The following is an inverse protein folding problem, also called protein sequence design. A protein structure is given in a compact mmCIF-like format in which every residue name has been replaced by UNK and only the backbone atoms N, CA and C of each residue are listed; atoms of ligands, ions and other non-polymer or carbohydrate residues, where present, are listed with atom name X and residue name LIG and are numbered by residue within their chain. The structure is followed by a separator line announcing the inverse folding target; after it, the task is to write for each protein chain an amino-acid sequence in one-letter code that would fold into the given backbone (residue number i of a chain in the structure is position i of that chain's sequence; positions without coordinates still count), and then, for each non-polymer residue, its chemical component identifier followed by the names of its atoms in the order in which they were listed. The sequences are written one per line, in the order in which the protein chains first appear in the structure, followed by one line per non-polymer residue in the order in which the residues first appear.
data_IF_039516582141
#
_entry.id   IF_039516582141
#
_cell.length_a   1.000
_cell.length_b   1.000
_cell.length_c   1.000
_cell.angle_alpha   90.00
_cell.angle_beta   90.00
_cell.angle_gamma   90.00
#
_symmetry.space_group_name_H-M   'P 1'
#
loop_
_entity.id
_entity.type
_entity.pdbx_description
1 polymer ?
#
# COMPACT_ATOMS: atom_id res chain seq x y z
N UNK A 1 14.77 -19.07 -8.43
CA UNK A 1 15.45 -18.68 -7.16
C UNK A 1 16.77 -17.78 -7.57
N UNK A 2 16.66 -16.98 -6.80
CA UNK A 2 17.66 -15.77 -7.39
C UNK A 2 18.78 -15.49 -6.38
N UNK A 3 19.33 -16.63 -5.54
CA UNK A 3 20.07 -16.93 -4.26
C UNK A 3 20.41 -16.18 -2.98
N UNK A 4 18.96 -15.17 -2.83
CA UNK A 4 18.70 -14.77 -2.07
C UNK A 4 18.16 -15.19 -0.81
N UNK A 5 18.40 -15.07 0.45
CA UNK A 5 17.82 -15.76 1.59
C UNK A 5 17.00 -14.45 2.48
N UNK A 6 15.65 -15.33 2.06
CA UNK A 6 14.47 -14.81 2.56
C UNK A 6 14.08 -15.43 3.95
N UNK A 7 13.39 -14.01 4.82
CA UNK A 7 13.21 -14.33 6.45
C UNK A 7 11.31 -14.09 5.89
N UNK A 8 11.29 -15.27 5.89
CA UNK A 8 9.55 -14.57 6.02
C UNK A 8 8.94 -14.71 7.45
N UNK A 9 8.32 -13.13 7.60
CA UNK A 9 7.72 -13.32 8.95
C UNK A 9 6.00 -13.51 9.63
N UNK A 10 5.53 -13.88 8.00
CA UNK A 10 4.53 -14.34 8.23
C UNK A 10 3.38 -12.83 7.70
N UNK A 11 2.29 -13.02 8.22
CA UNK A 11 0.87 -11.94 8.23
C UNK A 11 1.04 -10.88 9.60
N UNK A 12 0.25 -9.83 9.72
CA UNK A 12 0.00 -8.94 10.85
C UNK A 12 1.42 -8.89 11.91
N UNK A 13 2.37 -8.70 11.20
CA UNK A 13 3.87 -8.54 12.17
C UNK A 13 3.48 -7.48 12.98
N UNK A 14 3.85 -7.12 14.15
CA UNK A 14 4.29 -6.07 14.84
C UNK A 14 5.55 -4.95 14.39
N UNK A 15 5.61 -4.09 14.32
CA UNK A 15 6.51 -2.99 13.70
C UNK A 15 8.09 -3.07 14.20
N UNK A 16 7.80 -3.53 15.66
CA UNK A 16 8.98 -3.65 16.96
C UNK A 16 9.43 -5.46 16.05
N UNK A 17 8.53 -6.10 15.97
CA UNK A 17 8.72 -7.76 15.34
C UNK A 17 9.69 -7.43 14.28
N UNK A 18 9.60 -6.75 12.83
CA UNK A 18 9.84 -6.75 11.65
C UNK A 18 11.34 -6.62 12.22
N UNK A 19 11.14 -5.14 13.34
CA UNK A 19 12.75 -4.80 13.33
C UNK A 19 13.64 -4.94 13.90
N UNK A 20 13.28 -6.12 15.19
CA UNK A 20 13.95 -7.12 15.81
C UNK A 20 14.37 -7.74 14.69
N UNK A 21 13.74 -8.39 13.94
CA UNK A 21 14.08 -9.68 12.86
C UNK A 21 15.06 -9.24 11.94
N UNK A 22 15.05 -8.17 11.53
CA UNK A 22 15.75 -7.33 10.64
C UNK A 22 17.38 -7.13 11.36
N UNK A 23 17.50 -6.60 12.66
CA UNK A 23 18.55 -6.41 13.36
C UNK A 23 19.12 -7.96 12.77
N UNK A 24 18.45 -8.51 13.89
CA UNK A 24 18.92 -10.02 14.13
C UNK A 24 19.59 -10.98 13.42
N UNK A 25 18.91 -11.07 12.06
CA UNK A 25 18.96 -11.51 10.62
C UNK A 25 20.06 -10.50 10.30
N UNK A 26 20.32 -9.20 10.40
CA UNK A 26 21.39 -8.08 9.70
C UNK A 26 20.76 -8.20 7.99
N UNK A 27 19.83 -8.01 8.15
CA UNK A 27 19.06 -7.85 7.17
C UNK A 27 19.38 -6.70 5.84
N UNK A 28 19.54 -7.30 4.82
CA UNK A 28 20.11 -5.62 3.40
C UNK A 28 19.44 -5.27 3.16
N UNK A 29 17.94 -5.75 2.98
CA UNK A 29 16.70 -4.85 2.91
C UNK A 29 15.55 -5.25 3.58
N UNK A 30 14.72 -4.50 4.27
CA UNK A 30 13.00 -5.26 4.35
C UNK A 30 12.12 -4.88 3.56
N UNK A 31 11.42 -5.91 3.28
CA UNK A 31 9.85 -5.59 2.66
C UNK A 31 8.85 -5.65 3.02
N UNK A 32 7.67 -5.04 2.57
CA UNK A 32 6.71 -5.05 3.65
C UNK A 32 5.77 -4.74 2.52
N UNK A 33 4.90 -5.66 2.52
CA UNK A 33 3.28 -6.13 1.65
C UNK A 33 2.24 -5.95 2.57
N UNK A 34 1.25 -4.63 1.66
CA UNK A 34 -0.38 -4.57 2.44
C UNK A 34 -1.15 -4.86 1.02
N UNK A 35 -2.33 -5.88 2.12
CA UNK A 35 -3.39 -6.18 1.61
C UNK A 35 -4.52 -5.01 1.83
N UNK A 36 -4.54 -4.50 2.73
CA UNK A 36 -5.88 -3.81 3.32
C UNK A 36 -5.49 -1.94 3.25
N UNK A 37 -6.10 -1.37 3.14
CA UNK A 37 -5.79 -0.03 3.61
C UNK A 37 -5.43 0.39 5.06
N UNK A 38 -5.18 -0.59 6.40
CA UNK A 38 -4.73 -0.09 7.28
C UNK A 38 -3.26 0.14 7.43
N UNK A 39 -2.73 -1.48 6.37
CA UNK A 39 -1.24 -1.43 6.48
C UNK A 39 -1.08 -0.13 5.76
N UNK A 40 -1.60 0.45 5.12
CA UNK A 40 -0.91 2.12 4.86
C UNK A 40 -0.40 2.63 5.59
N UNK A 41 -0.90 3.43 6.92
CA UNK A 41 -0.44 3.48 7.91
C UNK A 41 0.49 2.73 9.06
N UNK A 42 0.26 1.59 8.56
CA UNK A 42 1.40 0.76 9.27
C UNK A 42 2.66 0.67 8.49
N UNK A 43 2.61 0.97 7.33
CA UNK A 43 4.02 0.95 6.50
C UNK A 43 4.75 2.57 6.76
N UNK A 44 3.90 3.35 6.73
CA UNK A 44 4.33 5.11 7.31
C UNK A 44 4.97 5.09 8.80
N UNK A 45 4.55 4.00 9.93
CA UNK A 45 4.82 4.07 10.78
C UNK A 45 6.51 3.57 11.07
N UNK A 46 6.28 2.00 10.54
CA UNK A 46 7.13 1.11 10.17
C UNK A 46 8.44 2.20 9.89
N UNK A 47 8.05 3.08 8.87
CA UNK A 47 9.29 3.62 7.83
C UNK A 47 10.01 5.22 9.46
N UNK A 48 8.63 5.48 9.94
CA UNK A 48 9.71 6.79 10.67
C UNK A 48 10.40 6.06 11.96
N UNK A 49 9.80 4.67 12.15
CA UNK A 49 10.48 3.86 13.46
C UNK A 49 11.63 3.55 13.12
N UNK A 50 11.63 3.18 11.84
CA UNK A 50 13.08 2.82 11.27
C UNK A 50 14.20 4.17 10.95
N UNK A 51 13.63 5.60 10.93
CA UNK A 51 14.44 6.81 10.96
C UNK A 51 14.88 7.31 12.24
N UNK A 52 13.94 6.58 13.56
CA UNK A 52 14.11 6.86 14.80
C UNK A 52 15.05 5.60 15.51
N UNK A 53 15.47 4.68 15.12
CA UNK A 53 16.02 3.37 15.39
C UNK A 53 17.53 4.16 14.50
N UNK A 54 17.94 5.06 14.01
CA UNK A 54 18.51 5.47 12.77
C UNK A 54 19.37 4.37 12.16
N UNK A 55 18.16 3.25 11.88
CA UNK A 55 18.33 1.92 10.43
C UNK A 55 18.82 2.59 9.28
N UNK A 56 19.26 2.35 8.17
CA UNK A 56 19.97 2.84 6.95
C UNK A 56 19.44 1.31 5.68
N UNK A 57 18.98 0.48 6.45
CA UNK A 57 18.43 -1.04 5.57
C UNK A 57 17.34 -0.12 4.47
N UNK A 58 17.42 -0.40 3.19
CA UNK A 58 16.53 -0.24 2.26
C UNK A 58 14.80 -0.78 2.75
N UNK A 59 14.14 -0.11 2.61
CA UNK A 59 12.48 -0.21 2.45
C UNK A 59 11.99 -0.42 1.19
N UNK A 60 11.25 -1.56 0.56
CA UNK A 60 10.29 -2.04 -0.60
C UNK A 60 8.96 -1.98 -0.25
N UNK A 61 8.54 -1.71 -0.38
CA UNK A 61 6.90 -1.20 -0.69
C UNK A 61 6.14 -1.86 -1.24
N UNK A 62 5.14 -2.88 -1.03
CA UNK A 62 4.94 -3.33 -2.20
C UNK A 62 3.24 -3.75 -1.59
N UNK A 63 2.10 -4.72 -2.44
CA UNK A 63 1.20 -5.18 -2.19
C UNK A 63 -0.42 -4.40 -2.64
N UNK A 64 -1.44 -5.11 -2.77
CA UNK A 64 -2.34 -4.87 -3.51
C UNK A 64 -3.19 -3.15 -3.40
N UNK A 65 -2.64 -2.70 -1.78
CA UNK A 65 -3.29 -1.36 -1.46
C UNK A 65 -2.37 -0.02 -1.77
N UNK A 66 -0.95 -0.73 -1.76
CA UNK A 66 0.38 0.42 -1.90
C UNK A 66 0.00 0.94 -3.49
N UNK A 67 0.82 2.30 -3.16
CA UNK A 67 1.00 3.32 -4.73
C UNK A 67 1.86 3.81 -5.07
N UNK A 68 3.08 3.96 -5.76
CA UNK A 68 4.19 4.95 -6.04
C UNK A 68 3.76 6.25 -5.58
N UNK A 69 2.83 7.03 -5.28
CA UNK A 69 2.14 8.23 -5.48
C UNK A 69 2.20 8.33 -3.82
N UNK A 70 1.42 6.74 -2.89
CA UNK A 70 1.57 7.22 -1.24
C UNK A 70 2.85 6.76 -1.00
N UNK A 71 3.23 6.14 -1.64
CA UNK A 71 4.98 5.59 -1.07
C UNK A 71 5.93 6.65 -1.13
N UNK A 72 5.57 7.44 -2.00
CA UNK A 72 6.72 9.01 -2.50
C UNK A 72 6.53 9.97 -1.78
N UNK A 73 4.73 10.16 -1.36
CA UNK A 73 4.30 11.54 -0.37
C UNK A 73 3.86 11.50 1.07
N UNK A 74 3.99 9.58 1.45
CA UNK A 74 3.44 9.55 2.61
C UNK A 74 4.34 8.55 3.62
N UNK A 75 5.23 7.82 2.52
CA UNK A 75 5.94 7.00 3.77
C UNK A 75 7.20 7.19 3.49
N UNK A 76 7.78 7.61 2.10
CA UNK A 76 9.62 7.89 1.62
C UNK A 76 9.83 9.18 3.01
N UNK A 77 8.97 10.50 2.92
CA UNK A 77 9.51 11.47 3.96
C UNK A 77 9.85 11.26 5.16
N UNK A 78 9.62 10.13 5.35
CA UNK A 78 9.82 9.75 6.95
C UNK A 78 10.65 8.96 7.20
N UNK A 79 11.74 8.40 6.21
CA UNK A 79 12.46 7.55 6.49
C UNK A 79 13.63 8.32 5.21
N UNK A 80 14.96 8.64 6.11
CA UNK A 80 15.84 9.23 5.06
C UNK A 80 17.26 8.10 4.45
N UNK A 81 16.66 6.32 4.60
CA UNK A 81 17.20 5.35 3.63
C UNK A 81 15.93 5.50 2.78
N UNK A 82 16.77 4.99 2.22
CA UNK A 82 15.95 4.31 0.67
C UNK A 82 14.74 3.57 0.78
N UNK A 83 13.73 4.09 0.66
CA UNK A 83 12.24 3.82 0.18
C UNK A 83 11.87 3.20 -1.29
N UNK A 84 11.01 2.31 -1.71
CA UNK A 84 11.22 1.54 -2.97
C UNK A 84 9.98 1.18 -2.91
N UNK A 85 8.90 1.80 -3.95
CA UNK A 85 7.73 1.25 -4.25
C UNK A 85 7.78 -0.12 -5.40
N UNK A 86 7.16 -1.07 -5.20
CA UNK A 86 7.53 -2.25 -5.83
C UNK A 86 5.97 -2.76 -6.43
N UNK A 87 5.63 -2.58 -7.54
CA UNK A 87 4.43 -2.71 -8.02
C UNK A 87 3.95 -4.31 -7.94
N UNK A 88 5.09 -5.15 -8.60
CA UNK A 88 4.57 -6.43 -8.08
C UNK A 88 5.70 -7.65 -7.71
N UNK A 89 5.72 -8.95 -7.32
CA UNK A 89 6.09 -9.33 -6.91
C UNK A 89 7.45 -9.59 -8.04
N UNK A 90 7.11 -9.64 -9.12
CA UNK A 90 8.29 -10.73 -10.37
C UNK A 90 9.43 -8.95 -10.67
N UNK A 91 9.02 -7.66 -10.04
CA UNK A 91 10.03 -6.97 -9.98
C UNK A 91 11.04 -6.33 -8.70
N UNK A 92 10.73 -6.98 -7.86
CA UNK A 92 10.98 -7.51 -6.42
C UNK A 92 12.29 -7.26 -6.52
N UNK A 93 12.94 -8.56 -7.29
CA UNK A 93 14.37 -9.25 -8.04
C UNK A 93 14.90 -8.10 -8.96
N UNK A 94 14.99 -7.31 -9.44
CA UNK A 94 15.56 -6.35 -10.37
C UNK A 94 15.90 -5.18 -9.21
N UNK A 95 14.36 -4.92 -8.67
CA UNK A 95 14.90 -3.81 -7.59
C UNK A 95 15.70 -4.24 -6.13
N UNK A 96 16.02 -5.62 -5.63
CA UNK A 96 17.34 -6.05 -5.24
C UNK A 96 18.37 -6.50 -5.68
N UNK A 97 18.14 -6.30 -6.52
CA UNK A 97 20.22 -6.57 -7.40
C UNK A 97 20.09 -5.15 -7.33
N UNK A 98 19.46 -4.15 -8.03
CA UNK A 98 20.17 -2.54 -8.36
C UNK A 98 20.45 -2.11 -6.38
N UNK A 99 19.37 -2.57 -5.60
CA UNK A 99 19.95 -2.07 -4.56
C UNK A 99 21.30 -1.96 -3.83
N UNK A 100 21.14 -3.96 -4.21
CA UNK A 100 22.16 -5.10 -3.06
C UNK A 100 23.89 -4.37 -4.10
N UNK A 101 23.91 -4.07 -5.36
CA UNK A 101 24.96 -3.63 -6.39
C UNK A 101 25.48 -2.50 -6.18
N UNK A 102 27.36 -2.71 -5.69
CA UNK A 102 27.84 -1.67 -5.16
C UNK A 102 27.79 0.01 -6.22
N UNK A 103 27.66 -1.11 -7.86
CA UNK A 103 28.06 -0.31 -8.60
C UNK A 103 26.58 0.17 -9.38
N UNK A 104 25.62 -0.31 -9.04
CA UNK A 104 24.33 0.18 -9.79
C UNK A 104 23.58 0.92 -8.87
N UNK A 105 23.87 1.08 -7.34
CA UNK A 105 23.09 1.20 -6.35
C UNK A 105 22.71 2.99 -6.23
N UNK A 106 24.32 3.79 -6.22
CA UNK A 106 24.14 5.14 -6.34
C UNK A 106 23.12 6.03 -7.52
N UNK A 107 23.36 5.16 -8.41
CA UNK A 107 22.41 6.11 -9.79
C UNK A 107 20.80 5.66 -9.85
N UNK A 108 20.36 4.46 -9.06
CA UNK A 108 19.40 3.79 -8.98
C UNK A 108 18.36 4.70 -7.85
N UNK A 109 19.54 5.07 -6.63
CA UNK A 109 18.64 5.71 -5.39
C UNK A 109 18.40 7.51 -6.11
N UNK A 110 19.18 7.35 -7.13
CA UNK A 110 19.11 9.24 -7.42
C UNK A 110 17.93 8.72 -8.38
N UNK A 111 17.48 7.99 -9.23
CA UNK A 111 16.57 8.43 -10.14
C UNK A 111 15.30 7.93 -9.32
N UNK A 112 15.07 6.89 -8.40
CA UNK A 112 14.18 6.98 -7.45
C UNK A 112 13.53 8.66 -6.80
N UNK A 113 14.73 8.92 -6.21
CA UNK A 113 14.67 9.99 -5.75
C UNK A 113 13.99 11.53 -6.55
N UNK A 114 14.52 11.48 -7.34
CA UNK A 114 14.13 12.43 -8.55
C UNK A 114 12.80 12.19 -9.43
N UNK A 115 12.39 10.78 -9.17
CA UNK A 115 11.14 10.57 -9.69
C UNK A 115 9.84 10.55 -8.51
N UNK A 116 10.12 10.49 -7.32
CA UNK A 116 9.42 11.01 -6.02
C UNK A 116 9.50 12.18 -5.96
N UNK A 117 10.14 12.98 -6.83
CA UNK A 117 9.82 14.31 -6.12
C UNK A 117 9.05 14.74 -6.97
N UNK A 118 9.10 14.55 -8.53
CA UNK A 118 8.08 14.68 -9.28
C UNK A 118 6.65 14.22 -9.15
N UNK A 119 6.66 13.59 -8.64
CA UNK A 119 5.20 12.90 -7.82
C UNK A 119 5.11 13.64 -6.63
N UNK A 120 5.54 13.98 -5.88
CA UNK A 120 5.07 14.90 -4.82
C UNK A 120 5.14 16.48 -5.38
N UNK A 121 5.73 16.83 -6.07
CA UNK A 121 5.20 17.97 -6.64
C UNK A 121 4.03 18.39 -7.60
N UNK A 122 3.74 16.94 -8.59
CA UNK A 122 2.45 16.55 -9.16
C UNK A 122 1.54 16.80 -7.75
N UNK A 123 1.47 16.43 -6.61
CA UNK A 123 0.54 15.60 -5.83
C UNK A 123 0.30 17.07 -5.35
N UNK A 124 1.01 17.80 -4.69
CA UNK A 124 1.16 18.93 -4.33
C UNK A 124 0.14 20.16 -5.60
N UNK A 125 0.23 20.31 -6.47
CA UNK A 125 -0.27 20.56 -7.30
C UNK A 125 -1.84 20.64 -7.99
N UNK A 126 -2.28 19.04 -7.04
CA UNK A 126 -3.61 19.28 -7.37
C UNK A 126 -4.31 19.77 -6.06
N UNK A 127 -4.96 20.54 -6.49
CA UNK A 127 -6.02 21.33 -5.65
C UNK A 127 -7.47 19.88 -5.81
N UNK A 128 -7.78 19.89 -4.29
CA UNK A 128 -8.79 18.92 -4.22
C UNK A 128 -10.26 19.76 -4.84
N UNK A 129 -10.98 18.76 -4.89
CA UNK A 129 -12.61 18.86 -5.47
C UNK A 129 -12.93 20.25 -4.64
N UNK A 130 -13.61 20.78 -5.17
CA UNK A 130 -13.84 22.33 -4.46
C UNK A 130 -15.16 21.77 -3.90
N UNK A 131 -14.71 22.04 -2.15
CA UNK A 131 -16.15 21.69 -1.52
C UNK A 131 -17.00 23.05 -1.63
N UNK A 132 -18.01 21.74 -1.58
CA UNK A 132 -19.64 23.13 -1.23
C UNK A 132 -19.75 23.32 0.01
N UNK A 133 -20.37 24.30 0.24
CA UNK A 133 -21.25 24.73 1.91
C UNK A 133 -22.47 22.80 2.06
N UNK A 134 -22.60 22.71 3.24
CA UNK A 134 -23.07 21.63 3.47
C UNK A 134 -24.44 22.33 3.54
N UNK A 135 -25.13 23.48 4.15
CA UNK A 135 -26.29 24.19 3.24
C UNK A 135 -26.59 23.66 1.50
N UNK A 136 -25.81 24.17 0.37
CA UNK A 136 -25.95 23.52 -0.35
C UNK A 136 -25.49 22.18 -1.06
N UNK A 137 -25.08 21.67 -0.30
CA UNK A 137 -25.01 20.17 -0.77
C UNK A 137 -26.33 19.67 -0.29
N UNK A 138 -26.65 19.38 0.83
CA UNK A 138 -28.45 19.96 1.37
C UNK A 138 -29.69 19.98 0.18
N UNK A 139 -29.44 21.61 -0.20
CA UNK A 139 -30.01 22.16 -1.04
C UNK A 139 -30.17 20.87 -2.24
N UNK A 140 -29.04 20.66 -2.83
CA UNK A 140 -28.77 19.58 -4.30
C UNK A 140 -28.90 18.42 -3.80
N UNK A 141 -28.92 17.75 -2.59
CA UNK A 141 -29.59 16.19 -2.05
C UNK A 141 -30.40 15.95 -3.04
N UNK A 142 -30.23 14.49 -3.41
CA UNK A 142 -30.80 13.64 -4.10
C UNK A 142 -32.42 13.45 -3.05
N UNK A 143 -34.09 13.81 -3.89
CA UNK A 143 -35.00 13.77 -3.13
C UNK A 143 -35.57 12.37 -3.47
N UNK A 144 -35.44 11.52 -2.65
CA UNK A 144 -36.37 10.46 -3.15
C UNK A 144 -37.85 10.03 -2.88
N UNK A 145 -38.73 10.00 -3.42
CA UNK A 145 -40.32 9.73 -3.47
C UNK A 145 -40.50 8.25 -2.74
N UNK A 146 -40.20 8.32 -1.59
CA UNK A 146 -40.51 7.08 -0.77
C UNK A 146 -41.82 6.78 -0.94
N UNK A 147 -42.73 7.74 -0.93
CA UNK A 147 -44.20 7.40 -0.67
C UNK A 147 -44.85 6.47 -1.76
N UNK A 148 -44.06 6.68 -3.03
CA UNK A 148 -44.57 5.96 -4.03
C UNK A 148 -42.95 4.91 -4.64
N UNK A 149 -42.36 4.64 -4.41
CA UNK A 149 -41.63 3.87 -4.23
C UNK A 149 -41.73 2.20 -3.98
N UNK A 150 -42.43 1.74 -4.81
CA UNK A 150 -42.43 -0.14 -4.56
C UNK A 150 -40.92 -0.80 -4.87
N UNK A 151 -40.38 -1.10 -4.08
CA UNK A 151 -39.55 -1.98 -4.14
C UNK A 151 -39.72 -3.06 -5.09
N UNK A 152 -39.02 -3.94 -5.94
CA UNK A 152 -39.00 -5.28 -6.88
C UNK A 152 -39.13 -6.19 -5.31
N UNK A 153 -39.76 -7.37 -5.57
CA UNK A 153 -40.36 -8.21 -4.67
C UNK A 153 -39.12 -9.12 -5.12
N UNK A 154 -38.69 -9.75 -4.28
CA UNK A 154 -37.65 -10.66 -4.31
C UNK A 154 -38.26 -11.97 -5.00
N UNK A 155 -37.89 -12.63 -5.92
CA UNK A 155 -38.39 -14.01 -6.21
C UNK A 155 -38.10 -15.12 -4.91
N UNK A 156 -37.47 -15.06 -4.13
CA UNK A 156 -36.78 -16.04 -3.55
C UNK A 156 -36.76 -15.04 -2.14
N UNK A 157 -37.92 -15.71 -0.92
CA UNK A 157 -37.81 -14.99 0.46
C UNK A 157 -37.63 -15.94 1.27
N UNK A 158 -36.81 -15.48 2.20
CA UNK A 158 -36.71 -16.36 3.86
C UNK A 158 -35.35 -17.13 3.33
N UNK A 159 -34.91 -17.83 4.48
CA UNK A 159 -33.77 -18.86 4.44
C UNK A 159 -34.03 -19.90 2.98
N UNK A 160 -33.41 -20.24 1.98
CA UNK A 160 -33.13 -21.21 1.45
C UNK A 160 -31.88 -21.91 1.34
N UNK A 161 -31.97 -23.71 1.69
CA UNK A 161 -30.65 -24.10 1.54
C UNK A 161 -30.67 -24.61 0.32
N UNK A 162 -29.40 -24.57 -0.27
CA UNK A 162 -28.64 -25.17 -2.01
C UNK A 162 -28.23 -26.02 -1.76
N UNK A 163 -28.15 -27.89 -2.27
CA UNK A 163 -28.03 -28.77 -2.11
C UNK A 163 -26.49 -28.59 -3.58
N UNK A 164 -25.57 -29.62 -3.59
CA UNK A 164 -24.30 -29.93 -5.06
C UNK A 164 -25.64 -30.45 -6.30
N UNK A 165 -27.03 -30.78 -6.14
CA UNK A 165 -27.97 -30.74 -7.36
C UNK A 165 -28.78 -29.76 -7.85
N UNK A 166 -28.32 -28.50 -6.95
CA UNK A 166 -29.13 -27.60 -7.07
C UNK A 166 -28.29 -26.23 -8.03
N UNK A 167 -26.92 -26.76 -7.62
CA UNK A 167 -25.61 -25.79 -8.24
C UNK A 167 -25.03 -26.69 -9.35
N UNK A 168 -25.85 -27.04 -10.09
CA UNK A 168 -25.56 -27.89 -11.54
C UNK A 168 -24.73 -26.94 -12.71
N UNK A 169 -24.02 -26.51 -12.80
CA UNK A 169 -23.35 -25.62 -13.84
C UNK A 169 -24.25 -25.78 -15.18
N UNK A 170 -24.84 -24.34 -15.98
CA UNK A 170 -25.88 -24.92 -17.12
C UNK A 170 -24.66 -24.13 -18.13
#
# INVERSE_FOLDING_TARGET
CNSYRVVDLGVMVSCDRILEAAERERADLIGLSGLITPSLDEMTFVAREMERRHLRTPLLIGGATTSRVHTAVKIAPGYSGVTVYVPDASRAVGVASNLLSDSLKTDYVAEIAADYEKVRVQHASKKGPSLISLEAARASAFAADWKHYAPTRPSLIGRREFRNADLAER
#
